data_IF_915749808892
#
_entry.id   IF_915749808892
#
_cell.length_a   1.000
_cell.length_b   1.000
_cell.length_c   1.000
_cell.angle_alpha   90.00
_cell.angle_beta   90.00
_cell.angle_gamma   90.00
#
_symmetry.space_group_name_H-M   'P 1'
#
loop_
_entity.id
_entity.type
_entity.pdbx_description
1 polymer ?
#
# COMPACT_ATOMS: atom_id res chain seq x y z
N UNK A 1 30.98 -17.79 34.99
CA UNK A 1 30.70 -17.03 33.63
C UNK A 1 29.70 -16.11 34.02
N UNK A 2 30.06 -14.95 34.09
CA UNK A 2 29.76 -13.75 34.75
C UNK A 2 28.29 -13.68 33.48
N UNK A 3 27.51 -13.19 34.09
CA UNK A 3 25.84 -13.44 33.04
C UNK A 3 25.91 -12.02 33.18
N UNK A 4 26.13 -11.55 31.70
CA UNK A 4 25.57 -10.55 31.04
C UNK A 4 24.29 -9.99 31.84
N UNK A 5 24.85 -8.49 32.57
CA UNK A 5 23.13 -8.37 33.01
C UNK A 5 22.05 -7.62 32.00
N UNK A 6 21.37 -8.23 31.79
CA UNK A 6 20.41 -7.31 30.36
C UNK A 6 20.08 -6.54 30.27
N UNK A 7 19.97 -5.20 30.08
CA UNK A 7 19.94 -3.83 30.67
C UNK A 7 18.92 -3.52 29.41
N UNK A 8 17.85 -3.03 30.05
CA UNK A 8 16.63 -2.54 29.13
C UNK A 8 17.20 -1.05 28.40
N UNK A 9 16.76 -1.02 27.06
CA UNK A 9 17.42 -0.06 26.26
C UNK A 9 16.33 1.28 26.23
N UNK A 10 15.32 0.88 26.63
CA UNK A 10 14.43 2.49 26.83
C UNK A 10 14.67 2.71 28.82
N UNK A 11 14.64 2.33 29.92
CA UNK A 11 14.98 2.66 30.45
C UNK A 11 16.60 3.02 30.86
N UNK A 12 17.44 2.39 30.55
CA UNK A 12 18.84 1.86 30.86
C UNK A 12 18.92 1.09 31.90
N UNK A 13 18.56 0.66 32.99
CA UNK A 13 18.30 -0.01 33.90
C UNK A 13 18.53 -1.75 33.92
N UNK A 14 19.51 -2.63 34.69
CA UNK A 14 19.50 -4.05 34.55
C UNK A 14 18.36 -4.16 34.57
N UNK A 15 17.99 -5.66 33.80
CA UNK A 15 16.13 -6.16 34.18
C UNK A 15 16.84 -7.28 35.10
N UNK A 16 16.16 -7.52 36.34
CA UNK A 16 16.76 -8.15 37.36
C UNK A 16 15.46 -9.72 37.29
N UNK A 17 15.68 -10.46 37.76
CA UNK A 17 14.95 -11.84 38.30
C UNK A 17 13.34 -11.50 38.83
N UNK A 18 12.60 -11.80 38.15
CA UNK A 18 11.11 -11.94 38.82
C UNK A 18 10.32 -10.63 37.97
N UNK A 19 11.06 -9.56 37.10
CA UNK A 19 10.45 -8.58 36.65
C UNK A 19 9.51 -9.29 35.26
N UNK A 20 8.32 -8.28 34.88
CA UNK A 20 7.72 -8.42 33.94
C UNK A 20 8.77 -8.09 32.57
N UNK A 21 8.68 -8.74 31.92
CA UNK A 21 9.76 -8.39 30.46
C UNK A 21 9.37 -8.84 29.18
N UNK A 22 9.35 -8.01 28.13
CA UNK A 22 9.16 -8.24 26.75
C UNK A 22 10.56 -8.34 25.97
N UNK A 23 10.32 -9.49 25.41
CA UNK A 23 11.36 -9.73 23.98
C UNK A 23 10.67 -8.96 23.05
N UNK A 24 11.40 -8.37 22.24
CA UNK A 24 11.06 -7.42 20.93
C UNK A 24 10.91 -8.69 20.29
N UNK A 25 10.16 -9.29 19.21
CA UNK A 25 9.77 -10.14 18.24
C UNK A 25 10.63 -10.14 16.98
N UNK A 26 11.30 -9.11 16.70
CA UNK A 26 11.81 -8.81 15.45
C UNK A 26 13.72 -8.60 15.84
N UNK A 27 13.65 -7.73 17.36
CA UNK A 27 15.50 -8.16 17.06
C UNK A 27 15.98 -8.66 18.71
N UNK A 28 14.87 -9.55 19.78
CA UNK A 28 15.26 -10.52 20.49
C UNK A 28 15.45 -9.54 21.48
N UNK A 29 15.90 -8.12 21.51
CA UNK A 29 16.41 -7.39 22.70
C UNK A 29 14.96 -7.35 24.10
N UNK A 30 15.38 -7.23 25.08
CA UNK A 30 14.44 -7.90 26.39
C UNK A 30 13.98 -6.55 27.09
N UNK A 31 13.25 -6.01 27.37
CA UNK A 31 12.44 -4.65 27.90
C UNK A 31 11.77 -4.94 29.54
N UNK A 32 11.68 -4.12 30.25
CA UNK A 32 10.16 -4.57 31.13
C UNK A 32 9.33 -4.15 30.36
N UNK A 33 8.01 -5.09 30.91
CA UNK A 33 6.68 -4.63 30.14
C UNK A 33 6.13 -3.13 30.09
N UNK A 34 6.59 -2.75 30.60
CA UNK A 34 5.85 -1.22 31.76
C UNK A 34 6.74 -0.30 30.39
N UNK A 35 7.74 -0.17 30.17
CA UNK A 35 8.91 0.38 29.60
C UNK A 35 8.16 -0.18 27.30
N UNK A 36 8.26 -1.31 27.25
CA UNK A 36 7.86 -1.74 26.26
C UNK A 36 6.28 -1.18 25.51
N UNK A 37 5.15 -0.92 26.62
CA UNK A 37 4.11 -0.43 26.66
C UNK A 37 4.12 1.02 26.05
N UNK A 38 5.15 2.24 27.38
CA UNK A 38 5.38 3.10 27.44
C UNK A 38 5.94 3.98 25.66
N UNK A 39 6.95 3.29 25.90
CA UNK A 39 7.25 3.44 24.34
C UNK A 39 6.43 3.31 22.68
N UNK A 40 5.59 1.93 23.72
CA UNK A 40 4.93 1.52 22.30
C UNK A 40 5.70 0.78 21.45
N UNK A 41 6.74 -0.03 21.68
CA UNK A 41 7.55 -1.03 21.04
C UNK A 41 9.10 -0.76 21.32
N UNK A 42 10.22 -1.34 20.45
CA UNK A 42 11.14 -1.55 20.67
C UNK A 42 12.57 -0.50 20.47
N UNK A 43 13.58 -0.23 21.61
CA UNK A 43 13.62 1.09 22.25
C UNK A 43 15.52 0.99 21.38
N UNK A 44 15.52 -0.39 20.63
CA UNK A 44 16.46 -0.77 19.91
C UNK A 44 16.89 0.73 18.41
N UNK A 45 17.97 0.98 18.54
CA UNK A 45 18.18 1.64 16.92
C UNK A 45 17.75 0.76 16.07
N UNK A 46 17.20 1.03 14.97
CA UNK A 46 17.01 0.37 13.46
C UNK A 46 15.87 -0.72 13.79
N UNK A 47 15.84 -1.58 14.45
CA UNK A 47 14.27 -2.09 14.68
C UNK A 47 13.38 -2.18 14.24
N UNK A 48 12.62 -2.75 13.55
CA UNK A 48 11.18 -2.91 12.61
C UNK A 48 10.34 -2.69 13.46
N UNK A 49 10.37 -3.21 15.18
CA UNK A 49 9.31 -2.60 15.39
C UNK A 49 9.46 -1.86 16.23
N UNK A 50 10.35 -0.77 16.51
CA UNK A 50 10.83 0.81 17.15
C UNK A 50 9.20 1.44 16.41
N UNK A 51 8.65 2.30 17.54
CA UNK A 51 7.90 3.11 16.99
C UNK A 51 8.02 4.13 16.07
N UNK A 52 9.50 4.24 15.95
CA UNK A 52 9.65 5.49 14.84
C UNK A 52 9.71 4.62 13.14
N UNK A 53 10.53 3.21 13.14
CA UNK A 53 9.71 2.35 11.87
C UNK A 53 8.43 1.81 11.93
N UNK A 54 7.63 1.88 12.59
CA UNK A 54 6.52 1.55 12.37
C UNK A 54 5.08 2.85 12.08
N UNK A 55 5.68 4.18 11.81
CA UNK A 55 5.19 5.31 11.51
C UNK A 55 5.67 5.77 9.87
N UNK A 56 6.95 5.00 9.68
CA UNK A 56 7.21 5.50 8.68
C UNK A 56 7.60 6.99 8.59
N UNK A 57 8.32 7.45 7.51
CA UNK A 57 9.24 8.35 7.68
C UNK A 57 7.60 9.43 7.86
N UNK A 58 7.81 10.21 8.66
CA UNK A 58 7.18 11.77 8.69
C UNK A 58 7.43 12.41 7.38
N UNK A 59 6.61 12.33 6.33
CA UNK A 59 6.57 13.17 5.24
C UNK A 59 5.97 14.18 6.11
N UNK A 60 6.50 15.20 5.43
CA UNK A 60 6.18 16.57 6.05
C UNK A 60 4.64 17.23 5.63
N UNK A 61 3.89 17.24 7.19
CA UNK A 61 2.59 16.92 6.96
C UNK A 61 1.94 18.18 6.16
N UNK A 62 2.90 19.56 5.41
CA UNK A 62 2.28 20.40 4.59
C UNK A 62 3.15 21.18 4.07
N UNK A 63 2.83 20.33 2.77
CA UNK A 63 3.94 20.56 1.58
C UNK A 63 3.51 19.86 0.41
N UNK A 64 3.22 20.37 -1.39
CA UNK A 64 3.08 20.13 -2.02
C UNK A 64 4.47 19.04 -2.51
N UNK A 65 4.43 18.02 -3.08
CA UNK A 65 5.06 16.87 -3.54
C UNK A 65 6.56 17.73 -4.44
N UNK A 66 7.51 17.89 -3.85
CA UNK A 66 8.82 18.05 -4.82
C UNK A 66 8.70 18.34 -6.58
N UNK A 67 8.32 19.21 -6.97
CA UNK A 67 8.28 19.23 -8.15
C UNK A 67 9.49 19.03 -8.80
N UNK A 68 9.54 18.07 -10.24
CA UNK A 68 10.63 17.85 -11.13
C UNK A 68 10.95 18.84 -11.51
N UNK A 69 12.64 19.40 -11.61
CA UNK A 69 12.70 20.50 -12.41
C UNK A 69 13.09 20.16 -13.59
N UNK A 70 13.72 18.72 -13.82
CA UNK A 70 14.13 18.57 -14.84
C UNK A 70 13.58 17.06 -15.91
N UNK A 71 13.46 16.63 -16.89
CA UNK A 71 13.44 15.42 -17.26
C UNK A 71 14.40 14.38 -17.05
N UNK A 72 13.84 13.64 -16.09
CA UNK A 72 14.27 12.32 -15.89
C UNK A 72 14.80 10.80 -17.55
N UNK A 73 13.70 11.59 -18.28
CA UNK A 73 13.83 10.98 -19.49
C UNK A 73 14.99 11.02 -20.54
N UNK A 74 14.91 12.27 -20.25
CA UNK A 74 16.03 12.81 -21.56
C UNK A 74 17.08 14.00 -21.14
N UNK A 75 17.17 14.52 -19.65
CA UNK A 75 17.48 15.74 -19.33
C UNK A 75 17.29 17.01 -19.42
N UNK A 76 16.28 17.05 -20.11
CA UNK A 76 15.73 18.20 -20.47
C UNK A 76 15.16 19.12 -19.07
N UNK A 77 15.83 20.57 -19.05
CA UNK A 77 15.77 21.19 -17.85
C UNK A 77 15.66 22.81 -18.23
N UNK A 78 15.06 23.91 -17.80
CA UNK A 78 14.23 23.82 -17.12
C UNK A 78 12.73 23.03 -17.43
N UNK A 79 11.82 22.40 -16.92
CA UNK A 79 10.44 21.63 -16.69
C UNK A 79 9.70 22.92 -16.72
N UNK A 80 8.99 23.04 -17.55
CA UNK A 80 7.65 24.61 -17.11
C UNK A 80 7.19 23.86 -16.38
N UNK A 81 6.80 25.52 -15.23
CA UNK A 81 5.94 25.27 -13.87
C UNK A 81 4.19 24.63 -13.95
N UNK A 82 4.00 23.52 -13.83
CA UNK A 82 2.96 22.46 -13.82
C UNK A 82 3.04 21.69 -14.90
N UNK A 83 4.28 21.37 -15.44
CA UNK A 83 4.03 20.45 -17.02
C UNK A 83 3.74 18.90 -16.43
N UNK A 84 3.17 18.23 -16.59
CA UNK A 84 2.91 17.17 -16.68
C UNK A 84 3.46 15.75 -18.05
N UNK A 85 4.00 16.49 -18.64
CA UNK A 85 4.62 16.22 -20.47
C UNK A 85 5.94 17.09 -20.67
N UNK A 86 7.10 16.38 -20.62
CA UNK A 86 8.45 17.44 -21.30
C UNK A 86 7.36 17.85 -22.42
N UNK A 87 8.06 18.89 -22.59
CA UNK A 87 8.04 19.02 -24.11
C UNK A 87 9.51 19.10 -25.09
N UNK A 88 10.15 18.63 -24.78
CA UNK A 88 11.22 17.70 -25.43
C UNK A 88 11.10 16.42 -26.18
N UNK A 89 10.93 15.89 -25.28
CA UNK A 89 10.68 14.26 -25.30
C UNK A 89 9.34 13.68 -25.41
N UNK A 90 8.14 14.10 -24.64
CA UNK A 90 6.98 13.80 -24.75
C UNK A 90 7.02 12.95 -23.44
N UNK A 91 7.75 12.63 -22.65
CA UNK A 91 7.90 11.77 -21.33
C UNK A 91 6.64 12.26 -20.36
N UNK A 92 6.19 11.43 -19.67
CA UNK A 92 5.38 12.39 -18.21
C UNK A 92 6.50 12.46 -17.19
N UNK A 93 6.25 14.13 -16.42
CA UNK A 93 7.13 14.76 -15.35
C UNK A 93 5.92 14.47 -14.76
N UNK A 94 6.67 14.85 -13.01
CA UNK A 94 5.61 14.98 -12.10
C UNK A 94 5.62 13.76 -11.34
N UNK A 95 5.63 14.10 -10.00
CA UNK A 95 4.86 12.67 -8.89
C UNK A 95 3.63 12.38 -9.09
N UNK A 96 3.13 11.56 -9.93
CA UNK A 96 1.69 11.21 -9.66
C UNK A 96 1.50 10.83 -8.30
N UNK A 97 0.85 11.53 -7.44
CA UNK A 97 -0.09 11.19 -6.71
C UNK A 97 -1.31 9.91 -7.06
N UNK A 98 -1.39 9.25 -5.80
CA UNK A 98 -2.15 7.82 -6.55
C UNK A 98 -2.78 8.28 -7.68
N UNK A 99 -2.56 7.37 -8.97
CA UNK A 99 -3.42 7.27 -10.50
C UNK A 99 -4.69 6.27 -9.49
N UNK A 100 -5.44 6.95 -9.58
CA UNK A 100 -6.87 5.91 -9.66
C UNK A 100 -6.86 5.44 -11.18
N UNK A 101 -6.23 4.54 -11.64
CA UNK A 101 -6.15 3.66 -12.57
C UNK A 101 -7.54 3.90 -13.41
N UNK A 102 -7.64 4.43 -14.53
CA UNK A 102 -8.69 4.43 -15.55
C UNK A 102 -9.45 3.47 -14.74
N UNK A 103 -10.73 3.53 -14.68
CA UNK A 103 -11.69 2.48 -14.42
C UNK A 103 -11.49 1.95 -16.07
N UNK A 104 -11.48 0.38 -15.69
CA UNK A 104 -11.59 -0.23 -17.34
C UNK A 104 -12.57 0.31 -17.58
N UNK A 105 -13.10 0.33 -18.99
CA UNK A 105 -14.58 0.12 -19.42
C UNK A 105 -14.34 -1.49 -19.49
N UNK A 106 -15.29 -1.87 -18.25
CA UNK A 106 -15.55 -2.87 -18.62
C UNK A 106 -16.84 -3.33 -19.26
N UNK A 107 -16.81 -3.12 -20.48
CA UNK A 107 -17.49 -3.85 -21.98
C UNK A 107 -16.99 -4.87 -22.11
N UNK A 108 -17.28 -6.45 -20.93
CA UNK A 108 -16.96 -7.27 -21.36
C UNK A 108 -17.30 -8.16 -22.83
N UNK A 109 -17.12 -8.15 -23.52
CA UNK A 109 -17.21 -9.04 -24.52
C UNK A 109 -18.39 -10.37 -24.17
N UNK A 110 -18.02 -10.71 -23.17
CA UNK A 110 -19.15 -11.87 -22.15
C UNK A 110 -20.55 -11.65 -22.40
N UNK A 111 -20.93 -10.23 -22.00
CA UNK A 111 -22.12 -9.84 -22.08
C UNK A 111 -22.78 -10.02 -23.34
N UNK A 112 -22.12 -9.36 -24.77
CA UNK A 112 -22.66 -9.64 -26.04
C UNK A 112 -22.94 -11.59 -26.13
N UNK A 113 -22.33 -12.30 -25.69
CA UNK A 113 -22.54 -13.27 -26.10
C UNK A 113 -23.80 -14.12 -25.17
N UNK A 114 -24.12 -13.56 -24.31
CA UNK A 114 -25.03 -14.08 -23.36
C UNK A 114 -26.15 -13.75 -23.96
N UNK A 115 -26.45 -13.06 -23.85
CA UNK A 115 -27.63 -12.18 -24.81
C UNK A 115 -28.44 -13.11 -25.93
N UNK A 116 -27.33 -13.28 -26.49
CA UNK A 116 -27.87 -14.12 -28.11
C UNK A 116 -28.49 -15.22 -27.69
N UNK A 117 -27.89 -16.26 -27.15
CA UNK A 117 -28.83 -17.17 -26.39
C UNK A 117 -29.67 -17.55 -25.67
N UNK A 118 -29.63 -16.45 -24.65
CA UNK A 118 -31.12 -16.39 -24.43
C UNK A 118 -32.19 -15.84 -25.11
N UNK A 119 -32.04 -15.11 -25.90
CA UNK A 119 -32.67 -14.39 -26.77
C UNK A 119 -33.31 -15.86 -27.66
N UNK A 120 -32.31 -16.87 -28.13
CA UNK A 120 -32.79 -17.60 -29.29
C UNK A 120 -33.43 -18.24 -28.65
N UNK A 121 -33.28 -18.96 -27.31
CA UNK A 121 -33.97 -19.88 -26.36
C UNK A 121 -35.11 -19.17 -25.90
N UNK A 122 -35.45 -18.17 -25.81
CA UNK A 122 -37.07 -17.46 -25.58
C UNK A 122 -37.85 -18.17 -27.10
N UNK A 123 -37.01 -17.40 -27.96
CA UNK A 123 -37.47 -17.34 -29.48
C UNK A 123 -38.14 -18.60 -30.00
N UNK A 124 -37.65 -19.57 -29.77
CA UNK A 124 -37.84 -21.21 -29.77
C UNK A 124 -38.89 -21.59 -28.97
N UNK A 125 -39.14 -21.07 -27.37
CA UNK A 125 -39.87 -21.76 -26.36
C UNK A 125 -41.33 -20.68 -26.94
N UNK A 126 -41.19 -19.71 -27.40
CA UNK A 126 -42.31 -19.31 -27.76
C UNK A 126 -43.10 -19.05 -29.30
N UNK A 127 -41.92 -20.27 -30.14
CA UNK A 127 -42.55 -20.94 -31.10
C UNK A 127 -43.15 -22.15 -30.84
N UNK A 128 -42.60 -22.60 -29.86
CA UNK A 128 -43.36 -24.31 -29.06
C UNK A 128 -44.76 -23.84 -28.87
N UNK A 129 -44.79 -22.89 -28.01
CA UNK A 129 -46.20 -22.50 -27.43
C UNK A 129 -47.33 -22.11 -28.25
N UNK A 130 -46.35 -21.29 -28.89
CA UNK A 130 -47.76 -20.80 -30.40
C UNK A 130 -47.97 -21.83 -31.36
N UNK A 131 -47.07 -22.11 -32.31
CA UNK A 131 -46.91 -23.27 -33.01
C UNK A 131 -47.47 -24.76 -32.35
N UNK A 132 -47.67 -25.06 -31.53
CA UNK A 132 -47.90 -26.65 -30.75
C UNK A 132 -49.33 -26.80 -30.64
N UNK A 133 -50.16 -25.64 -30.54
CA UNK A 133 -51.82 -24.84 -30.86
C UNK A 133 -52.45 -25.51 -32.02
N UNK A 134 -52.07 -26.83 -32.67
CA UNK A 134 -53.02 -27.48 -33.96
C UNK A 134 -52.72 -29.10 -33.76
N UNK A 135 -53.68 -29.18 -32.28
CA UNK A 135 -53.96 -31.33 -31.94
C UNK A 135 -55.11 -31.15 -31.20
#
# INVERSE_FOLDING_TARGET
MEREEEVCPYCRFPITAGERVVRCPGCDTLHHADCWEENGGCARYGCLHSPEMSRGPALPREGPPPRLTFCHHCGYSPLPEGANFCPRCGARVGLRGPIRAGGTPSGSWVDACCGCLVGLFIIFLLLLILGGGCF
#
